data_IF_158196652939
#
_entry.id   IF_158196652939
#
_cell.length_a   1.000
_cell.length_b   1.000
_cell.length_c   1.000
_cell.angle_alpha   90.00
_cell.angle_beta   90.00
_cell.angle_gamma   90.00
#
_symmetry.space_group_name_H-M   'P 1'
#
loop_
_entity.id
_entity.type
_entity.pdbx_description
1 polymer ?
#
# COMPACT_ATOMS: atom_id res chain seq x y z
N UNK A 1 10.84 -10.91 -6.65
CA UNK A 1 10.26 -10.14 -5.55
C UNK A 1 11.95 -9.57 -5.20
N UNK A 2 13.00 -9.45 -5.35
CA UNK A 2 14.64 -8.92 -5.05
C UNK A 2 14.76 -7.86 -6.05
N UNK A 3 14.06 -7.33 -6.97
CA UNK A 3 14.02 -6.08 -7.45
C UNK A 3 13.20 -5.23 -6.79
N UNK A 4 11.94 -5.63 -6.21
CA UNK A 4 10.44 -5.01 -5.40
C UNK A 4 11.13 -4.39 -4.31
N UNK A 5 11.96 -5.70 -3.49
CA UNK A 5 12.57 -5.54 -2.30
C UNK A 5 13.75 -4.03 -2.17
N UNK A 6 14.48 -4.17 -3.34
CA UNK A 6 14.90 -3.37 -3.03
C UNK A 6 14.92 -1.68 -3.51
N UNK A 7 13.37 -1.77 -4.99
CA UNK A 7 13.00 -0.62 -4.66
C UNK A 7 12.50 0.20 -3.85
N UNK A 8 11.62 -0.64 -2.86
CA UNK A 8 10.72 -0.62 -1.00
C UNK A 8 12.03 -0.19 -0.40
N UNK A 9 13.25 -0.64 -0.06
CA UNK A 9 14.23 0.12 0.81
C UNK A 9 14.98 1.38 0.46
N UNK A 10 14.60 1.58 -0.76
CA UNK A 10 15.27 2.76 -1.59
C UNK A 10 14.22 3.83 -1.17
N UNK A 11 13.10 3.40 -1.15
CA UNK A 11 12.16 4.67 -1.13
C UNK A 11 12.00 4.63 1.14
N UNK A 12 12.11 3.72 1.59
CA UNK A 12 12.06 3.55 2.67
C UNK A 12 12.81 4.33 3.42
N UNK A 13 13.97 4.31 2.46
CA UNK A 13 15.93 5.37 3.23
C UNK A 13 15.72 6.87 2.82
N UNK A 14 15.13 7.23 1.20
CA UNK A 14 15.16 8.25 0.85
C UNK A 14 13.78 9.16 1.19
N UNK A 15 12.50 8.79 1.22
CA UNK A 15 11.28 9.15 1.79
C UNK A 15 11.30 10.13 2.54
N UNK A 16 11.88 9.76 3.79
CA UNK A 16 12.06 10.73 5.20
C UNK A 16 13.00 11.58 4.94
N UNK A 17 14.06 11.51 4.43
CA UNK A 17 15.19 12.36 4.09
C UNK A 17 14.73 13.39 3.08
N UNK A 18 13.83 13.13 2.04
CA UNK A 18 13.51 13.61 1.42
C UNK A 18 12.18 14.83 1.49
N UNK A 19 11.77 14.53 2.61
CA UNK A 19 10.36 15.22 3.42
C UNK A 19 11.25 16.20 4.37
N UNK A 20 12.38 15.96 5.10
CA UNK A 20 13.02 16.70 5.76
C UNK A 20 13.66 17.59 4.79
N UNK A 21 14.28 17.26 4.13
CA UNK A 21 15.06 18.11 3.37
C UNK A 21 14.82 18.07 1.79
N UNK A 22 13.77 18.87 1.79
CA UNK A 22 13.18 18.78 -0.27
C UNK A 22 14.03 19.32 -1.45
N UNK A 23 14.89 19.62 -1.09
CA UNK A 23 16.33 20.10 -2.19
C UNK A 23 17.13 19.11 -2.26
N UNK A 24 17.38 18.06 -0.88
CA UNK A 24 18.72 17.01 -1.34
C UNK A 24 18.02 16.14 -2.24
N UNK A 25 19.38 17.21 -3.36
CA UNK A 25 19.72 16.66 -5.15
C UNK A 25 19.69 14.29 -4.53
N UNK A 26 20.48 14.16 -3.52
CA UNK A 26 20.57 12.62 -3.68
C UNK A 26 19.39 11.91 -3.38
N UNK A 27 18.91 12.14 -2.47
CA UNK A 27 17.31 11.63 -2.13
C UNK A 27 16.27 11.49 -3.23
N UNK A 28 15.92 12.48 -3.83
CA UNK A 28 14.92 13.50 -4.77
C UNK A 28 15.67 12.15 -5.95
N UNK A 29 16.43 12.33 -6.89
CA UNK A 29 17.09 11.50 -7.31
C UNK A 29 16.83 9.82 -7.36
N UNK A 30 17.56 9.46 -6.30
CA UNK A 30 17.00 8.29 -5.85
C UNK A 30 15.35 7.63 -5.91
N UNK A 31 14.91 8.38 -5.34
CA UNK A 31 13.07 8.85 -5.13
C UNK A 31 12.70 8.60 -7.09
N UNK A 32 13.15 9.32 -7.91
CA UNK A 32 12.77 9.66 -9.15
C UNK A 32 13.19 8.13 -9.75
N UNK A 33 14.35 8.10 -9.69
CA UNK A 33 14.36 6.66 -10.24
C UNK A 33 13.99 5.57 -9.57
N UNK A 34 13.83 4.89 -8.25
CA UNK A 34 13.26 4.35 -7.97
C UNK A 34 11.57 4.25 -8.64
N UNK A 35 10.74 5.23 -8.47
CA UNK A 35 9.60 5.59 -8.84
C UNK A 35 9.16 5.17 -10.84
N UNK A 36 10.60 5.30 -11.63
CA UNK A 36 10.80 4.78 -12.92
C UNK A 36 10.56 3.00 -13.07
N UNK A 37 11.21 3.09 -11.83
CA UNK A 37 11.30 1.49 -11.49
C UNK A 37 10.04 0.24 -11.61
N UNK A 38 9.53 0.84 -10.47
CA UNK A 38 8.13 0.84 -9.82
C UNK A 38 7.28 0.24 -11.22
N UNK A 39 7.11 1.59 -12.21
CA UNK A 39 5.77 1.60 -12.88
C UNK A 39 6.23 1.36 -14.46
N UNK A 40 7.55 1.03 -14.83
CA UNK A 40 7.68 0.80 -16.30
C UNK A 40 8.13 -1.28 -16.50
N UNK A 41 7.24 -1.87 -15.69
CA UNK A 41 6.97 -3.04 -16.10
C UNK A 41 7.77 -3.87 -15.81
N UNK A 42 9.03 -3.69 -14.97
CA UNK A 42 10.68 -4.78 -15.07
C UNK A 42 10.05 -5.43 -13.71
N UNK A 43 9.21 -4.72 -12.64
CA UNK A 43 8.67 -5.40 -11.35
C UNK A 43 7.53 -6.50 -11.89
N UNK A 44 6.85 -6.28 -12.81
CA UNK A 44 5.66 -6.90 -13.00
C UNK A 44 6.03 -7.91 -14.30
N UNK A 45 6.93 -8.78 -14.45
CA UNK A 45 7.09 -8.89 -15.37
C UNK A 45 7.28 -10.96 -14.91
N UNK A 46 6.80 -11.15 -15.50
CA UNK A 46 6.28 -13.12 -15.17
C UNK A 46 4.97 -12.76 -14.10
N UNK A 47 4.42 -11.86 -13.87
CA UNK A 47 3.19 -11.97 -12.96
C UNK A 47 2.09 -11.40 -13.22
N UNK A 48 0.66 -11.56 -12.82
CA UNK A 48 -0.18 -10.75 -13.37
C UNK A 48 0.35 -9.45 -12.62
N UNK A 49 0.09 -8.31 -12.66
CA UNK A 49 0.04 -6.90 -12.17
C UNK A 49 -0.97 -6.41 -11.84
N UNK A 50 -1.55 -7.05 -10.53
CA UNK A 50 -2.88 -6.76 -9.79
C UNK A 50 -2.77 -5.21 -8.68
N UNK A 51 -3.01 -4.20 -9.63
CA UNK A 51 -3.14 -2.53 -8.97
C UNK A 51 -4.43 -2.83 -8.19
N UNK A 52 -4.18 -3.65 -6.62
CA UNK A 52 -5.08 -4.07 -6.19
C UNK A 52 -5.24 -2.17 -4.88
N UNK A 53 -4.53 -2.02 -4.81
CA UNK A 53 -5.48 -0.84 -3.64
C UNK A 53 -5.72 0.65 -4.64
N UNK A 54 -5.13 0.38 -6.05
CA UNK A 54 -5.39 2.05 -6.79
C UNK A 54 -6.73 1.81 -7.22
N UNK A 55 -7.56 1.01 -7.55
CA UNK A 55 -8.93 1.23 -7.92
C UNK A 55 -9.86 1.89 -6.81
N UNK A 56 -9.56 1.16 -5.70
CA UNK A 56 -9.67 1.93 -3.95
C UNK A 56 -9.50 2.80 -3.74
N UNK A 57 -8.51 3.76 -4.22
CA UNK A 57 -7.82 5.20 -4.46
C UNK A 57 -8.53 5.61 -5.22
N UNK A 58 -8.65 5.60 -6.71
CA UNK A 58 -9.50 6.70 -7.43
C UNK A 58 -10.48 6.64 -7.10
N UNK A 59 -11.61 6.14 -6.26
CA UNK A 59 -12.47 6.81 -5.91
C UNK A 59 -12.65 7.53 -4.41
N UNK A 60 -11.61 7.38 -3.97
CA UNK A 60 -11.42 8.49 -3.39
C UNK A 60 -10.96 9.60 -3.42
N UNK A 61 -10.11 9.54 -4.33
CA UNK A 61 -10.04 10.83 -5.22
C UNK A 61 -11.05 11.58 -6.16
N UNK A 62 -11.93 10.63 -6.97
CA UNK A 62 -12.95 10.59 -7.44
C UNK A 62 -14.37 11.75 -6.86
N UNK A 63 -14.64 11.54 -5.47
CA UNK A 63 -15.41 11.03 -4.69
C UNK A 63 -14.98 12.80 -3.78
N UNK A 64 -13.72 13.10 -3.32
CA UNK A 64 -13.33 13.03 -2.10
C UNK A 64 -12.15 14.97 -2.34
N UNK A 65 -11.48 14.11 -3.70
CA UNK A 65 -10.25 15.26 -3.88
C UNK A 65 -8.99 15.03 -3.08
N UNK A 66 -8.91 13.95 -3.06
CA UNK A 66 -8.31 12.96 -2.18
C UNK A 66 -6.72 13.27 -3.16
N UNK A 67 -5.53 13.29 -2.69
CA UNK A 67 -4.60 13.66 -3.04
C UNK A 67 -4.02 12.43 -3.11
N UNK A 68 -3.54 11.61 -4.38
CA UNK A 68 -3.48 9.73 -4.34
C UNK A 68 -2.43 9.46 -3.66
N UNK A 69 -1.62 9.98 -3.31
CA UNK A 69 -0.27 9.26 -2.47
C UNK A 69 -0.98 9.30 -0.99
N UNK A 70 -1.53 10.13 -0.80
CA UNK A 70 -2.37 10.00 1.03
C UNK A 70 -3.42 9.03 0.56
N UNK A 71 -4.24 8.94 -0.29
CA UNK A 71 -4.92 7.64 -0.38
C UNK A 71 -4.70 6.05 -0.17
N UNK A 72 -3.65 6.53 -1.12
CA UNK A 72 -2.84 5.05 -1.15
C UNK A 72 -2.29 4.96 0.38
N UNK A 73 -1.44 5.51 0.86
CA UNK A 73 -0.73 5.40 2.68
C UNK A 73 -1.83 4.50 3.12
N UNK A 74 -3.30 5.28 3.62
CA UNK A 74 -3.83 5.02 4.22
C UNK A 74 -4.58 3.62 3.82
N UNK A 75 -4.83 3.54 2.57
CA UNK A 75 -5.39 2.22 2.28
C UNK A 75 -4.49 1.21 2.61
N UNK A 76 -3.69 1.54 2.16
CA UNK A 76 -2.31 0.45 2.02
C UNK A 76 -2.21 -0.66 3.15
N UNK A 77 -1.75 -0.32 4.38
CA UNK A 77 -1.85 -1.15 5.70
C UNK A 77 -2.94 -1.87 5.88
N UNK A 78 -4.08 -1.39 5.94
CA UNK A 78 -5.63 -1.94 6.07
C UNK A 78 -5.85 -2.59 4.72
N UNK A 79 -5.94 -2.77 3.60
CA UNK A 79 -5.71 -3.73 2.62
C UNK A 79 -4.78 -5.03 2.48
N UNK A 80 -3.44 -4.24 3.46
CA UNK A 80 -2.24 -5.57 3.65
C UNK A 80 -3.15 -6.80 4.88
N UNK A 81 -3.08 -6.08 5.89
CA UNK A 81 -4.21 -7.07 6.89
C UNK A 81 -4.78 -7.51 6.22
N UNK A 82 -6.34 -7.04 5.50
CA UNK A 82 -6.99 -7.68 5.22
C UNK A 82 -6.90 -9.18 4.17
N UNK A 83 -6.00 -9.06 3.57
CA UNK A 83 -5.31 -9.87 2.23
C UNK A 83 -4.53 -10.69 3.10
N UNK A 84 -3.98 -10.51 4.24
CA UNK A 84 -3.29 -11.77 4.65
C UNK A 84 -3.87 -12.99 5.56
N UNK A 85 -3.16 -13.78 5.17
CA UNK A 85 -4.09 -15.21 5.40
C UNK A 85 -3.17 -16.21 5.09
N UNK A 86 -3.31 -17.34 5.84
CA UNK A 86 -2.53 -18.71 4.97
C UNK A 86 -1.74 -18.71 3.93
N UNK A 87 -2.53 -18.59 2.81
CA UNK A 87 -2.06 -18.47 1.42
C UNK A 87 -0.94 -17.08 1.05
N UNK A 88 -1.47 -16.47 1.41
CA UNK A 88 -0.38 -15.24 1.31
C UNK A 88 0.35 -14.88 2.56
N UNK A 89 0.78 -15.63 3.63
CA UNK A 89 1.43 -15.76 4.85
C UNK A 89 2.83 -15.53 4.03
N UNK A 90 3.62 -16.20 3.43
CA UNK A 90 4.74 -16.53 2.85
C UNK A 90 5.47 -15.32 2.08
N UNK A 91 4.33 -14.49 1.83
CA UNK A 91 5.21 -13.30 0.88
C UNK A 91 4.76 -11.88 1.88
N UNK A 92 3.95 -12.29 2.89
CA UNK A 92 4.40 -11.29 3.81
C UNK A 92 5.61 -11.33 4.80
N UNK A 93 5.83 -12.33 5.05
CA UNK A 93 7.12 -13.10 5.82
C UNK A 93 7.87 -12.26 4.91
N UNK A 94 8.03 -13.24 3.83
CA UNK A 94 9.78 -12.50 2.77
C UNK A 94 9.50 -10.97 2.82
N UNK A 95 8.33 -10.30 2.85
CA UNK A 95 8.66 -8.45 2.63
C UNK A 95 9.46 -8.57 4.13
N UNK A 96 8.72 -8.78 5.38
CA UNK A 96 9.06 -8.46 6.51
C UNK A 96 10.44 -8.79 6.85
N UNK A 97 10.91 -9.78 6.58
CA UNK A 97 12.33 -10.25 6.52
C UNK A 97 13.37 -9.67 5.36
N UNK A 98 13.10 -9.57 4.35
CA UNK A 98 14.05 -9.24 3.25
C UNK A 98 13.96 -7.66 3.07
N UNK A 99 12.50 -6.92 3.55
CA UNK A 99 12.76 -5.28 3.31
C UNK A 99 12.57 -4.62 4.97
N UNK A 100 12.20 -4.98 5.90
CA UNK A 100 12.22 -4.69 7.10
C UNK A 100 12.89 -5.06 8.18
N UNK A 101 14.63 -6.28 7.71
CA UNK A 101 15.04 -6.87 8.36
C UNK A 101 14.70 -7.53 9.37
N UNK A 102 13.22 -7.88 9.41
CA UNK A 102 12.70 -8.73 10.75
C UNK A 102 13.54 -10.18 11.11
N UNK A 103 13.52 -10.50 12.43
CA UNK A 103 13.99 -11.76 12.92
C UNK A 103 13.37 -13.03 12.02
N UNK A 104 13.91 -13.59 10.83
CA UNK A 104 13.11 -14.73 10.18
C UNK A 104 13.06 -16.36 11.47
N UNK A 105 13.12 -16.06 12.35
CA UNK A 105 13.46 -16.84 13.62
C UNK A 105 11.90 -16.41 14.35
N UNK A 106 11.17 -15.58 14.27
CA UNK A 106 10.13 -15.22 14.73
C UNK A 106 8.81 -16.27 14.34
N UNK A 107 7.80 -16.21 14.84
CA UNK A 107 6.55 -16.75 14.27
C UNK A 107 5.83 -16.06 12.66
N UNK A 108 5.84 -16.79 12.10
CA UNK A 108 5.38 -16.08 10.73
C UNK A 108 3.84 -15.03 10.59
N UNK A 109 3.39 -15.28 11.52
CA UNK A 109 1.99 -13.77 11.14
C UNK A 109 2.68 -12.94 12.28
N UNK A 110 3.87 -13.34 13.45
CA UNK A 110 4.52 -11.96 14.04
C UNK A 110 5.15 -11.67 13.03
N UNK A 111 5.81 -11.88 12.06
CA UNK A 111 6.70 -11.44 10.85
C UNK A 111 5.95 -10.61 10.38
N UNK A 112 4.69 -11.12 9.49
CA UNK A 112 3.74 -10.13 8.78
C UNK A 112 2.77 -9.18 9.27
N UNK A 113 2.74 -9.64 11.00
CA UNK A 113 1.89 -8.18 11.40
C UNK A 113 3.07 -7.38 11.77
N UNK A 114 4.19 -7.26 12.35
CA UNK A 114 5.27 -6.44 12.28
C UNK A 114 5.21 -5.22 11.28
N UNK A 115 5.13 -6.22 10.11
CA UNK A 115 5.79 -5.85 8.68
C UNK A 115 4.47 -4.74 8.13
N UNK A 116 3.64 -4.74 8.58
CA UNK A 116 2.51 -4.01 8.25
C UNK A 116 2.61 -2.68 9.13
N UNK A 117 2.68 -3.18 10.57
CA UNK A 117 2.87 -1.96 11.35
C UNK A 117 3.86 -1.04 11.22
N UNK A 118 5.25 -1.97 10.49
CA UNK A 118 6.32 -0.71 10.30
C UNK A 118 5.75 0.05 8.76
N UNK A 119 5.14 -0.90 8.03
CA UNK A 119 4.62 -0.10 6.81
C UNK A 119 3.72 1.44 7.22
N UNK A 120 2.85 1.27 8.22
CA UNK A 120 1.75 2.14 8.42
C UNK A 120 2.92 2.60 9.65
N UNK A 121 3.19 2.52 10.10
CA UNK A 121 4.56 3.71 10.97
C UNK A 121 5.47 4.70 9.87
N UNK A 122 5.78 4.37 9.04
CA UNK A 122 6.14 4.82 7.99
C UNK A 122 5.63 5.72 7.27
N UNK A 123 4.55 5.56 6.68
CA UNK A 123 3.50 6.31 6.49
C UNK A 123 2.91 7.39 7.44
N UNK A 124 3.08 7.28 8.24
CA UNK A 124 2.20 7.67 9.36
C UNK A 124 3.33 8.87 10.77
N UNK A 125 4.30 8.37 10.38
CA UNK A 125 5.58 8.71 11.30
C UNK A 125 6.56 9.36 10.54
N UNK A 126 7.10 8.41 9.55
CA UNK A 126 8.17 9.10 9.07
C UNK A 126 7.96 10.05 7.92
N UNK A 127 6.79 10.21 7.24
CA UNK A 127 6.23 10.75 6.59
C UNK A 127 5.13 11.77 6.55
N UNK A 128 5.06 11.71 7.96
CA UNK A 128 3.99 12.51 8.55
C UNK A 128 2.50 12.27 7.73
N UNK A 129 1.99 11.53 6.71
CA UNK A 129 0.51 10.92 6.29
C UNK A 129 -0.32 10.86 6.91
N UNK A 130 -1.57 11.37 6.71
CA UNK A 130 -2.83 10.87 8.07
C UNK A 130 -2.98 9.22 7.66
N UNK A 131 -3.23 8.98 9.54
CA UNK A 131 -3.35 7.27 9.67
C UNK A 131 -4.70 6.86 8.75
N UNK A 132 -6.03 8.16 9.13
CA UNK A 132 -7.06 7.38 8.94
C UNK A 132 -8.19 7.98 7.99
N UNK A 133 -8.92 7.78 7.33
CA UNK A 133 -9.99 8.25 6.36
C UNK A 133 -10.66 9.51 7.21
N UNK A 134 -10.97 9.34 7.98
CA UNK A 134 -11.65 10.42 9.53
C UNK A 134 -10.39 11.77 9.94
N UNK A 135 -9.01 11.31 9.56
CA UNK A 135 -8.55 12.63 9.73
C UNK A 135 -8.36 13.54 8.44
N UNK A 136 -8.67 13.09 7.10
CA UNK A 136 -9.29 13.91 6.25
C UNK A 136 -10.91 13.82 5.90
N UNK A 137 -11.51 13.64 7.29
CA UNK A 137 -13.12 14.10 7.05
C UNK A 137 -13.30 13.18 6.43
N UNK A 138 -13.59 12.34 5.98
CA UNK A 138 -14.39 11.24 5.00
C UNK A 138 -15.09 10.54 5.68
N UNK A 139 -16.20 10.17 5.81
CA UNK A 139 -17.37 9.19 6.11
C UNK A 139 -17.52 8.21 5.80
N UNK A 140 -18.63 7.33 5.91
CA UNK A 140 -18.86 5.96 5.86
C UNK A 140 -19.88 6.22 4.66
N UNK A 141 -20.27 6.78 4.13
CA UNK A 141 -21.76 7.64 3.46
C UNK A 141 -21.36 6.66 2.23
N UNK A 142 -20.42 6.82 1.04
CA UNK A 142 -19.88 6.75 0.09
C UNK A 142 -19.60 5.32 -0.32
N UNK A 143 -19.05 4.55 0.52
CA UNK A 143 -18.30 3.48 0.84
C UNK A 143 -18.97 2.03 -0.54
N UNK A 144 -20.72 2.20 -0.07
CA UNK A 144 -20.79 0.97 -1.09
C UNK A 144 -20.59 1.31 -2.65
N UNK A 145 -21.51 2.78 -2.97
CA UNK A 145 -20.97 3.07 -4.13
C UNK A 145 -19.51 2.92 -4.78
N UNK A 146 -18.70 3.50 -4.18
CA UNK A 146 -17.46 3.40 -4.24
C UNK A 146 -16.91 1.96 -4.15
N UNK A 147 -17.16 1.42 -3.67
CA UNK A 147 -16.60 -0.32 -3.44
C UNK A 147 -17.45 -0.93 -5.18
N UNK A 148 -18.18 -0.53 -5.34
CA UNK A 148 -18.92 -1.28 -6.28
C UNK A 148 -18.24 -0.28 -7.97
N UNK A 149 -18.00 0.73 -8.20
CA UNK A 149 -17.21 1.44 -8.96
C UNK A 149 -15.95 0.74 -8.89
N UNK A 150 -15.06 0.84 -8.08
CA UNK A 150 -13.48 0.32 -8.49
C UNK A 150 -13.75 -1.13 -8.42
N UNK A 151 -14.63 -2.13 -8.45
CA UNK A 151 -14.64 -3.41 -8.27
C UNK A 151 -15.25 -3.61 -9.84
N UNK A 152 -16.10 -2.72 -10.89
CA UNK A 152 -16.70 -2.74 -12.05
C UNK A 152 -15.76 -2.36 -12.93
N UNK A 153 -14.36 -1.23 -12.67
CA UNK A 153 -13.07 -0.98 -13.48
C UNK A 153 -12.91 -2.16 -13.72
N UNK A 154 -12.78 -3.23 -13.31
CA UNK A 154 -11.68 -4.74 -13.19
C UNK A 154 -12.71 -5.64 -13.59
N UNK A 155 -13.76 -5.64 -13.96
CA UNK A 155 -15.14 -6.16 -14.20
C UNK A 155 -15.68 -7.69 -13.41
N UNK A 156 -15.98 -6.54 -12.43
CA UNK A 156 -16.57 -6.69 -11.34
C UNK A 156 -16.29 -7.65 -10.39
N UNK A 157 -14.53 -7.24 -9.65
CA UNK A 157 -14.21 -7.86 -8.97
C UNK A 157 -12.30 -7.42 -9.24
N UNK A 158 -11.73 -6.76 -8.17
CA UNK A 158 -10.28 -6.72 -8.23
C UNK A 158 -9.59 -8.06 -8.04
N UNK A 159 -9.06 -8.38 -8.79
CA UNK A 159 -7.55 -9.18 -8.86
C UNK A 159 -6.95 -8.55 -8.01
N UNK A 160 -5.68 -10.00 -7.26
CA UNK A 160 -4.63 -9.71 -6.66
C UNK A 160 -4.18 -11.22 -5.68
N UNK A 161 -4.01 -10.69 -4.74
CA UNK A 161 -3.34 -11.93 -3.53
C UNK A 161 -4.48 -12.60 -3.44
N UNK A 162 -5.73 -11.36 -2.84
CA UNK A 162 -7.32 -12.20 -3.04
C UNK A 162 -7.59 -11.95 -3.18
N UNK A 163 -8.87 -12.10 -4.54
CA UNK A 163 -10.10 -11.62 -5.64
C UNK A 163 -11.08 -11.06 -4.46
N UNK A 164 -11.00 -9.22 -4.63
CA UNK A 164 -11.76 -8.72 -3.72
C UNK A 164 -13.08 -8.51 -4.28
N UNK A 165 -14.19 -8.11 -3.83
CA UNK A 165 -15.87 -8.25 -4.36
C UNK A 165 -15.78 -6.91 -3.24
N UNK A 166 -16.69 -6.11 -4.16
CA UNK A 166 -17.21 -4.86 -3.60
C UNK A 166 -17.55 -5.22 -1.91
N UNK A 167 -18.42 -5.69 -1.63
CA UNK A 167 -18.47 -6.56 0.13
C UNK A 167 -17.02 -5.72 1.06
N UNK A 168 -15.61 -6.91 -0.05
CA UNK A 168 -14.63 -6.95 0.66
C UNK A 168 -13.91 -5.25 0.73
N UNK A 169 -14.57 -4.46 -0.25
CA UNK A 169 -13.67 -3.22 -0.74
C UNK A 169 -14.44 -2.31 0.64
N UNK A 170 -15.40 -2.83 0.79
CA UNK A 170 -16.39 -1.28 2.02
C UNK A 170 -15.69 -2.06 3.53
N UNK A 171 -15.00 -3.59 3.71
CA UNK A 171 -14.45 -3.45 4.96
C UNK A 171 -13.17 -3.30 5.24
N UNK A 172 -12.44 -3.19 3.87
CA UNK A 172 -11.24 -2.42 3.65
C UNK A 172 -11.32 -1.01 3.81
N UNK A 173 -12.29 -0.03 3.26
CA UNK A 173 -12.69 1.30 3.98
C UNK A 173 -12.89 1.33 4.92
N UNK A 174 -14.14 0.70 6.19
CA UNK A 174 -14.40 0.92 7.05
C UNK A 174 -13.16 0.49 8.09
N UNK A 175 -12.47 -0.25 7.71
CA UNK A 175 -11.36 -0.44 8.67
C UNK A 175 -10.12 0.68 8.83
N UNK A 176 -10.51 1.95 7.56
CA UNK A 176 -9.24 2.65 7.42
C UNK A 176 -10.28 3.98 8.20
N UNK A 177 -11.06 4.25 8.73
CA UNK A 177 -12.19 5.02 9.11
C UNK A 177 -10.91 4.99 10.52
#
# INVERSE_FOLDING_TARGET
>A
ARFAEAILKTCFHYGPIACKEPDNYEARANLMWASSWAINGLISGGSANNWSVHPMEHELSAYYDVTHGVGLAILTPHWMRYVLNDETLDNFVDYGVNVWGLDPSLDKYEIANKAIDLTQDFFCKDLNMPASLTDIGIDDENFEVMAKHAANVKGGSIQGFVNLKPEDIVKIYQAAL
#
